data_IF_644811204005
#
_entry.id   IF_644811204005
#
_cell.length_a   1.000
_cell.length_b   1.000
_cell.length_c   1.000
_cell.angle_alpha   90.00
_cell.angle_beta   90.00
_cell.angle_gamma   90.00
#
_symmetry.space_group_name_H-M   'P 1'
#
loop_
_entity.id
_entity.type
_entity.pdbx_description
1 polymer ?
#
# COMPACT_ATOMS: atom_id res chain seq x y z
N UNK A 1 -12.91 37.19 54.95
CA UNK A 1 -12.67 35.90 55.11
C UNK A 1 -12.56 35.13 54.05
N UNK A 2 -14.11 35.44 53.54
CA UNK A 2 -14.59 34.84 52.14
C UNK A 2 -13.81 34.51 50.73
N UNK A 3 -12.41 35.31 50.26
CA UNK A 3 -12.16 35.43 49.74
C UNK A 3 -10.61 34.16 49.46
N UNK A 4 -10.37 33.99 50.17
CA UNK A 4 -9.42 32.96 50.83
C UNK A 4 -9.44 31.04 50.38
N UNK A 5 -10.93 31.19 50.96
CA UNK A 5 -11.68 30.20 50.83
C UNK A 5 -11.74 29.64 49.00
N UNK A 6 -12.35 30.33 48.42
CA UNK A 6 -13.32 30.49 47.27
C UNK A 6 -11.88 30.24 46.33
N UNK A 7 -10.41 30.96 46.70
CA UNK A 7 -9.33 31.02 45.77
C UNK A 7 -8.49 29.33 46.09
N UNK A 8 -8.17 28.92 47.01
CA UNK A 8 -8.09 27.04 47.04
C UNK A 8 -8.42 26.26 46.30
N UNK A 9 -9.96 26.70 46.88
CA UNK A 9 -10.88 25.32 45.94
C UNK A 9 -10.51 25.30 44.27
N UNK A 10 -10.61 26.88 43.45
CA UNK A 10 -10.29 26.93 42.46
C UNK A 10 -8.78 26.02 42.01
N UNK A 11 -8.29 26.23 42.86
CA UNK A 11 -6.13 25.84 42.64
C UNK A 11 -6.34 24.24 42.46
N UNK A 12 -6.97 24.01 44.04
CA UNK A 12 -7.25 22.14 43.91
C UNK A 12 -7.97 21.39 42.86
N UNK A 13 -9.44 22.29 42.41
CA UNK A 13 -9.85 22.17 40.82
C UNK A 13 -8.91 21.85 39.85
N UNK A 14 -7.85 23.11 39.55
CA UNK A 14 -6.97 23.73 38.45
C UNK A 14 -5.79 22.23 38.61
N UNK A 15 -5.13 21.41 39.56
CA UNK A 15 -4.97 20.57 40.00
C UNK A 15 -4.62 19.48 39.60
N UNK A 16 -6.53 19.07 40.00
CA UNK A 16 -7.18 17.55 39.62
C UNK A 16 -7.61 17.45 38.34
N UNK A 17 -7.84 18.61 37.15
CA UNK A 17 -8.32 19.02 36.13
C UNK A 17 -7.69 18.69 35.09
N UNK A 18 -5.82 18.92 35.55
CA UNK A 18 -4.85 18.93 34.46
C UNK A 18 -4.12 17.63 33.80
N UNK A 19 -4.14 16.49 35.00
CA UNK A 19 -3.98 15.75 34.56
C UNK A 19 -5.38 14.99 34.03
N UNK A 20 -6.32 15.00 34.31
CA UNK A 20 -7.24 14.43 33.71
C UNK A 20 -7.18 14.65 31.78
N UNK A 21 -6.92 16.06 31.94
CA UNK A 21 -6.95 16.49 30.42
C UNK A 21 -5.79 16.36 29.84
N UNK A 22 -4.52 16.01 30.33
CA UNK A 22 -3.29 15.38 29.65
C UNK A 22 -3.73 13.53 29.56
N UNK A 23 -4.69 12.98 30.38
CA UNK A 23 -5.09 11.55 29.76
C UNK A 23 -5.97 11.77 28.76
N UNK A 24 -6.72 12.54 28.50
CA UNK A 24 -7.84 12.71 27.26
C UNK A 24 -7.28 13.15 26.27
N UNK A 25 -6.42 13.89 26.17
CA UNK A 25 -5.61 14.34 25.12
C UNK A 25 -4.81 13.02 24.42
N UNK A 26 -3.99 12.32 25.60
CA UNK A 26 -3.18 10.89 25.47
C UNK A 26 -4.14 10.07 24.26
N UNK A 27 -5.06 9.72 24.88
CA UNK A 27 -6.37 8.90 24.53
C UNK A 27 -6.53 9.34 23.09
N UNK A 28 -7.09 10.40 22.88
CA UNK A 28 -7.44 10.97 21.93
C UNK A 28 -6.11 10.63 20.81
N UNK A 29 -5.05 11.02 21.10
CA UNK A 29 -3.85 10.69 20.00
C UNK A 29 -3.70 9.53 19.76
N UNK A 30 -3.83 8.14 20.73
CA UNK A 30 -3.91 7.01 20.08
C UNK A 30 -5.10 6.67 19.92
N UNK A 31 -5.74 6.95 19.91
CA UNK A 31 -7.23 6.49 19.05
C UNK A 31 -6.91 7.19 17.64
N UNK A 32 -6.63 8.24 17.30
CA UNK A 32 -6.16 8.47 16.09
C UNK A 32 -5.10 7.71 15.56
N UNK A 33 -4.17 7.15 16.08
CA UNK A 33 -2.92 6.52 15.29
C UNK A 33 -3.97 5.56 15.05
N UNK A 34 -4.68 4.34 16.03
CA UNK A 34 -5.21 3.07 15.82
C UNK A 34 -6.14 3.16 14.69
N UNK A 35 -6.60 4.57 14.31
CA UNK A 35 -7.35 4.62 12.99
C UNK A 35 -6.40 4.72 11.96
N UNK A 36 -5.77 5.65 11.79
CA UNK A 36 -4.62 5.57 10.19
C UNK A 36 -4.29 4.11 9.99
N UNK A 37 -3.58 3.23 11.51
CA UNK A 37 -3.15 1.71 11.06
C UNK A 37 -3.96 1.19 10.47
N UNK A 38 -5.47 1.17 11.11
CA UNK A 38 -6.50 0.29 10.33
C UNK A 38 -6.74 0.82 9.33
N UNK A 39 -6.65 2.10 8.17
CA UNK A 39 -6.95 2.23 7.09
C UNK A 39 -5.86 1.47 6.16
N UNK A 40 -4.38 1.62 6.55
CA UNK A 40 -3.17 1.34 5.60
C UNK A 40 -3.56 -0.71 5.66
N UNK A 41 -3.65 -0.70 6.78
CA UNK A 41 -4.56 -2.04 6.36
C UNK A 41 -5.42 -2.70 6.18
N UNK A 42 -6.22 -1.96 5.51
CA UNK A 42 -7.51 -2.45 4.01
C UNK A 42 -6.64 -1.89 2.70
N UNK A 43 -5.39 -1.18 2.77
CA UNK A 43 -4.86 -0.89 1.28
C UNK A 43 -4.48 -1.71 1.16
N UNK A 44 -4.33 -2.54 -0.58
CA UNK A 44 -3.85 -3.41 -0.91
C UNK A 44 -3.06 -2.74 -2.58
N UNK A 45 -2.24 -3.54 -3.06
CA UNK A 45 -0.95 -3.09 -3.73
C UNK A 45 -1.68 -2.95 -5.38
N UNK A 46 -1.95 -2.33 -5.80
CA UNK A 46 -2.66 -1.93 -7.45
C UNK A 46 -1.04 -1.73 -8.30
N UNK A 47 -1.91 -1.87 -9.86
CA UNK A 47 -1.11 -1.53 -10.80
C UNK A 47 -1.77 -1.33 -11.51
N UNK A 48 -1.20 0.23 -11.62
CA UNK A 48 -2.16 1.06 -12.44
C UNK A 48 -1.63 1.27 -13.85
N UNK A 49 -2.25 0.92 -15.17
CA UNK A 49 -2.12 0.99 -16.75
C UNK A 49 -2.42 2.35 -16.93
N UNK A 50 -1.63 3.32 -17.64
CA UNK A 50 -1.98 4.44 -18.13
C UNK A 50 -2.00 4.60 -19.53
N UNK A 51 -2.49 5.68 -20.27
CA UNK A 51 -2.82 5.10 -21.79
C UNK A 51 -1.86 6.70 -22.04
N UNK A 52 -0.44 6.51 -22.28
CA UNK A 52 0.79 7.51 -22.81
C UNK A 52 0.10 8.32 -23.65
N UNK A 53 -0.75 7.68 -24.69
CA UNK A 53 -1.16 8.60 -25.44
C UNK A 53 -2.11 9.66 -25.30
N UNK A 54 -3.14 9.70 -24.10
CA UNK A 54 -3.81 10.45 -23.87
C UNK A 54 -3.30 11.42 -22.62
N UNK A 55 -2.12 11.45 -22.32
CA UNK A 55 -1.57 12.71 -21.84
C UNK A 55 -1.40 14.03 -22.20
N UNK A 56 -1.98 14.65 -21.22
CA UNK A 56 -2.07 15.93 -21.34
C UNK A 56 -0.45 16.76 -21.82
N UNK A 57 -0.97 17.48 -22.85
CA UNK A 57 0.55 18.11 -23.76
C UNK A 57 1.26 19.49 -22.15
N UNK A 58 -0.10 19.99 -21.13
CA UNK A 58 0.82 20.75 -19.54
C UNK A 58 1.85 19.89 -19.20
N UNK A 59 1.71 18.21 -19.53
CA UNK A 59 2.85 18.02 -18.29
C UNK A 59 3.85 17.26 -19.27
N UNK A 60 4.19 17.95 -20.52
CA UNK A 60 5.55 17.76 -21.19
C UNK A 60 5.70 16.30 -21.88
N UNK A 61 6.93 15.84 -21.18
CA UNK A 61 8.03 14.54 -21.79
C UNK A 61 7.62 14.49 -19.95
N UNK A 62 7.30 14.82 -18.97
CA UNK A 62 7.05 14.31 -17.67
C UNK A 62 6.02 13.24 -17.09
N UNK A 63 6.26 11.97 -17.37
CA UNK A 63 4.75 10.93 -16.90
C UNK A 63 4.80 11.09 -15.18
N UNK A 64 5.66 11.63 -14.68
CA UNK A 64 5.76 11.43 -12.75
C UNK A 64 5.24 12.02 -12.59
N UNK A 65 5.05 13.59 -12.88
CA UNK A 65 4.09 14.58 -12.94
C UNK A 65 2.38 14.05 -12.84
N UNK A 66 2.67 13.37 -14.15
CA UNK A 66 1.05 13.23 -13.98
C UNK A 66 0.63 11.96 -13.74
N UNK A 67 1.41 11.26 -13.41
CA UNK A 67 1.00 9.72 -12.24
C UNK A 67 0.57 10.18 -10.83
N UNK A 68 1.32 11.54 -10.57
CA UNK A 68 1.22 11.68 -9.26
C UNK A 68 0.21 12.58 -8.69
N UNK A 69 -0.22 13.60 -10.21
CA UNK A 69 -1.70 14.60 -10.13
C UNK A 69 -2.85 13.46 -9.96
N UNK A 70 -2.61 11.72 -11.16
CA UNK A 70 -3.89 11.45 -11.35
C UNK A 70 -4.07 10.46 -9.27
N UNK A 71 -3.06 10.12 -9.17
CA UNK A 71 -3.15 9.28 -7.43
C UNK A 71 -3.42 10.28 -6.35
N UNK A 72 -3.07 11.71 -7.22
CA UNK A 72 -3.63 12.43 -5.43
C UNK A 72 -4.83 13.05 -5.82
N UNK A 73 -5.29 12.34 -6.78
CA UNK A 73 -6.58 13.11 -7.19
C UNK A 73 -7.91 12.24 -6.14
N UNK A 74 -7.38 11.12 -6.46
CA UNK A 74 -8.21 10.06 -5.38
C UNK A 74 -7.47 9.86 -4.01
N UNK A 75 -6.45 9.47 -3.65
CA UNK A 75 -5.94 9.65 -2.18
C UNK A 75 -4.97 10.64 -2.08
N UNK A 76 -4.96 11.13 -0.98
CA UNK A 76 -3.99 12.45 -0.66
C UNK A 76 -3.09 11.73 0.26
N UNK A 77 -3.57 10.53 0.88
CA UNK A 77 -2.12 9.95 1.67
C UNK A 77 -1.52 8.68 0.47
N UNK A 78 -1.60 8.37 -0.41
CA UNK A 78 -0.93 7.38 -1.21
C UNK A 78 0.08 7.98 -1.99
N UNK A 79 0.75 7.45 -2.31
CA UNK A 79 2.00 7.40 -2.45
C UNK A 79 2.49 6.29 -3.85
N UNK A 80 3.81 6.67 -5.24
CA UNK A 80 3.99 5.93 -6.08
C UNK A 80 5.22 4.84 -5.45
N UNK A 81 4.39 3.87 -5.09
CA UNK A 81 5.80 2.33 -5.02
C UNK A 81 6.96 2.22 -6.07
N UNK A 82 6.49 2.14 -7.16
CA UNK A 82 7.07 1.41 -8.49
C UNK A 82 6.46 2.08 -9.78
N UNK A 83 7.21 3.06 -10.87
CA UNK A 83 6.78 3.19 -12.12
C UNK A 83 7.40 2.54 -13.12
N UNK A 84 6.49 2.14 -14.06
CA UNK A 84 7.00 1.44 -14.96
C UNK A 84 6.78 2.31 -16.40
N UNK A 85 8.04 2.40 -17.06
CA UNK A 85 7.65 3.32 -18.18
C UNK A 85 8.31 2.48 -19.55
N UNK A 86 8.51 1.23 -19.08
CA UNK A 86 9.17 0.67 -20.78
C UNK A 86 8.32 -0.06 -21.76
N UNK A 87 7.75 -1.30 -21.02
CA UNK A 87 6.65 -2.13 -22.02
C UNK A 87 5.49 -1.32 -21.23
N UNK A 88 4.93 -1.09 -19.92
CA UNK A 88 3.75 -0.80 -19.49
C UNK A 88 3.80 0.72 -19.32
N UNK A 89 3.38 1.38 -19.38
CA UNK A 89 3.22 2.85 -19.13
C UNK A 89 2.16 2.89 -17.92
N UNK A 90 3.16 3.49 -16.72
CA UNK A 90 1.94 3.39 -14.95
C UNK A 90 2.64 3.03 -14.25
N UNK A 91 2.05 2.75 -13.13
CA UNK A 91 3.15 2.85 -11.75
C UNK A 91 2.14 1.89 -10.70
N UNK A 92 2.71 1.64 -9.91
CA UNK A 92 2.01 0.81 -8.76
C UNK A 92 1.77 1.73 -7.57
N UNK A 93 0.91 1.82 -6.54
CA UNK A 93 0.55 2.09 -5.27
C UNK A 93 -0.14 0.84 -4.65
N UNK A 94 -0.52 2.18 -3.26
CA UNK A 94 -1.48 1.16 -2.48
C UNK A 94 -2.63 2.20 -2.04
N UNK A 95 -3.44 1.14 -2.49
CA UNK A 95 -5.24 1.72 -2.02
C UNK A 95 -6.14 0.96 -1.58
N UNK A 96 -7.10 1.35 -1.51
CA UNK A 96 -8.64 0.99 -0.80
C UNK A 96 -9.29 0.85 -2.12
N UNK A 97 -10.28 -0.05 -2.31
CA UNK A 97 -11.11 -0.63 -3.07
C UNK A 97 -11.88 0.56 -3.96
N UNK A 98 -12.19 1.24 -2.74
CA UNK A 98 -13.21 2.26 -3.36
C UNK A 98 -11.93 3.08 -3.93
N UNK A 99 -10.99 3.79 -3.63
CA UNK A 99 -9.56 4.49 -4.26
C UNK A 99 -9.60 3.95 -5.88
N UNK A 100 -9.47 2.42 -5.80
CA UNK A 100 -9.20 2.18 -6.83
C UNK A 100 -10.09 2.26 -8.11
N UNK A 101 -11.13 1.47 -7.75
CA UNK A 101 -12.67 2.06 -8.55
C UNK A 101 -12.27 3.64 -9.15
N UNK A 102 -12.58 4.69 -8.38
CA UNK A 102 -12.15 5.86 -8.39
C UNK A 102 -11.45 6.66 -9.52
N UNK A 103 -10.36 5.51 -9.20
CA UNK A 103 -9.17 5.92 -10.18
C UNK A 103 -9.13 5.35 -11.59
N UNK A 104 -9.93 4.12 -11.81
CA UNK A 104 -10.66 3.45 -12.85
C UNK A 104 -10.91 3.83 -13.64
N UNK A 105 -11.94 4.77 -12.89
CA UNK A 105 -13.07 5.98 -14.09
C UNK A 105 -12.34 6.88 -14.14
N UNK A 106 -11.01 7.68 -14.04
CA UNK A 106 -10.62 8.23 -14.39
C UNK A 106 -10.50 8.19 -16.26
N UNK A 107 -10.22 9.64 -17.07
CA UNK A 107 -9.35 9.54 -18.33
C UNK A 107 -8.10 9.29 -18.36
N UNK A 108 -7.83 8.26 -19.02
CA UNK A 108 -6.08 8.28 -19.68
C UNK A 108 -5.64 7.05 -18.83
N UNK A 109 -6.44 6.41 -17.44
CA UNK A 109 -6.56 4.83 -17.29
C UNK A 109 -7.09 4.11 -18.26
N UNK A 110 -6.13 3.06 -18.07
CA UNK A 110 -6.41 1.78 -18.86
C UNK A 110 -6.81 0.52 -18.19
N UNK A 111 -6.29 0.09 -17.16
CA UNK A 111 -6.41 -0.45 -15.88
C UNK A 111 -6.23 -0.59 -14.68
N UNK A 112 -6.80 -1.26 -13.64
CA UNK A 112 -6.32 -0.61 -12.35
C UNK A 112 -6.57 -2.03 -11.78
N UNK A 113 -5.01 -2.93 -11.75
CA UNK A 113 -4.87 -4.50 -11.38
C UNK A 113 -4.32 -4.95 -9.86
N UNK A 114 -5.25 -5.54 -9.16
CA UNK A 114 -4.20 -5.97 -8.22
C UNK A 114 -2.91 -6.63 -8.25
N UNK A 115 -1.95 -6.03 -7.49
CA UNK A 115 -0.75 -6.88 -7.57
C UNK A 115 -0.74 -8.08 -7.23
N UNK A 116 -0.57 -9.02 -7.79
CA UNK A 116 -0.24 -10.73 -7.11
C UNK A 116 1.16 -11.09 -6.82
N UNK A 117 1.67 -11.83 -6.29
CA UNK A 117 2.96 -11.89 -5.86
C UNK A 117 2.83 -13.19 -6.10
N UNK A 118 3.32 -13.82 -7.64
CA UNK A 118 3.43 -15.41 -7.67
C UNK A 118 4.62 -15.97 -7.11
N UNK A 119 5.04 -17.23 -6.30
CA UNK A 119 5.87 -17.76 -6.05
C UNK A 119 6.34 -18.34 -7.39
N UNK A 120 8.25 -18.12 -7.22
CA UNK A 120 8.83 -18.10 -8.49
C UNK A 120 9.31 -19.90 -8.62
N UNK A 121 8.50 -20.15 -9.18
CA UNK A 121 9.09 -21.70 -9.54
C UNK A 121 10.19 -21.33 -10.49
N UNK A 122 11.22 -21.99 -9.92
CA UNK A 122 12.44 -21.88 -10.91
C UNK A 122 12.90 -22.71 -11.54
N UNK A 123 12.90 -22.91 -12.82
CA UNK A 123 13.01 -23.63 -13.81
C UNK A 123 14.47 -24.10 -14.29
N UNK A 124 15.13 -24.14 -12.91
CA UNK A 124 16.39 -25.25 -12.86
C UNK A 124 16.87 -26.28 -11.39
N UNK A 125 15.36 -26.70 -10.72
CA UNK A 125 14.94 -27.85 -10.00
C UNK A 125 15.15 -28.82 -11.51
N UNK A 126 15.92 -29.72 -10.82
CA UNK A 126 15.55 -31.54 -11.53
C UNK A 126 14.09 -31.79 -11.93
N UNK A 127 13.02 -31.45 -10.88
CA UNK A 127 11.63 -31.49 -10.52
C UNK A 127 10.83 -30.80 -11.35
N UNK A 128 11.24 -29.51 -11.78
CA UNK A 128 10.48 -28.84 -12.87
C UNK A 128 10.58 -29.57 -14.20
N UNK A 129 11.81 -30.75 -14.50
CA UNK A 129 11.28 -31.30 -16.00
C UNK A 129 10.71 -32.84 -15.47
N UNK A 130 10.28 -32.90 -14.45
CA UNK A 130 9.90 -33.97 -14.29
C UNK A 130 10.61 -34.82 -13.67
N UNK A 131 10.46 -36.06 -13.03
CA UNK A 131 11.32 -37.29 -12.97
C UNK A 131 12.04 -37.61 -13.53
N UNK A 132 13.85 -37.89 -13.69
CA UNK A 132 14.35 -38.01 -14.62
C UNK A 132 13.86 -39.79 -14.43
N UNK A 133 13.86 -41.03 -15.40
CA UNK A 133 13.63 -41.86 -15.35
C UNK A 133 14.54 -42.55 -14.40
N UNK A 134 14.52 -43.89 -13.71
CA UNK A 134 15.24 -44.06 -12.81
C UNK A 134 15.62 -45.36 -14.27
N UNK A 135 17.10 -45.25 -13.89
CA UNK A 135 18.16 -46.08 -15.08
C UNK A 135 17.82 -47.80 -14.44
N UNK A 136 16.87 -48.27 -15.20
CA UNK A 136 17.38 -49.75 -14.87
C UNK A 136 18.02 -50.32 -14.88
N UNK A 137 18.50 -51.20 -13.95
CA UNK A 137 19.26 -52.20 -14.29
C UNK A 137 19.70 -52.93 -15.40
N UNK A 138 20.50 -52.68 -17.03
CA UNK A 138 20.42 -53.50 -17.24
C UNK A 138 20.69 -55.46 -17.84
N UNK A 139 20.25 -55.72 -17.26
CA UNK A 139 20.38 -57.22 -16.87
C UNK A 139 20.90 -57.90 -18.23
N UNK A 140 21.96 -57.83 -18.80
CA UNK A 140 22.52 -58.56 -19.51
C UNK A 140 23.68 -59.52 -18.97
N UNK A 141 23.41 -60.82 -18.64
CA UNK A 141 23.36 -62.00 -19.71
C UNK A 141 24.92 -62.49 -19.97
N UNK A 142 25.23 -62.85 -19.02
CA UNK A 142 26.57 -64.36 -19.58
C UNK A 142 26.64 -64.43 -21.60
N UNK A 143 27.64 -64.65 -21.92
CA UNK A 143 27.92 -65.67 -22.67
C UNK A 143 29.71 -65.52 -22.33
N UNK A 144 29.56 -67.17 -22.48
CA UNK A 144 30.77 -67.96 -22.38
C UNK A 144 32.22 -67.77 -22.62
#
# INVERSE_FOLDING_TARGET
>A
MKLRLAKSEKMKIHICMLPLTFMLLALSHISCVVAEEREQQMKKTYIIRMDKSRMPASFGDDHFQWYGSSLKSVSKSADVLYTYRIIIHGFSTRLTAEEAELLEKQSGIVSVLPELRYELHTTRTPEFLGPFPETRPSSRHQIK
#
